data_IF_101211351424
#
_entry.id   IF_101211351424
#
_cell.length_a   1.000
_cell.length_b   1.000
_cell.length_c   1.000
_cell.angle_alpha   90.00
_cell.angle_beta   90.00
_cell.angle_gamma   90.00
#
_symmetry.space_group_name_H-M   'P 1'
#
loop_
_entity.id
_entity.type
_entity.pdbx_description
1 polymer ?
#
# COMPACT_ATOMS: atom_id res chain seq x y z
N UNK A 1 -25.04 18.02 14.60
CA UNK A 1 -26.23 17.13 14.75
C UNK A 1 -26.44 16.68 12.95
N UNK A 2 -26.34 15.83 12.17
CA UNK A 2 -26.85 15.42 10.97
C UNK A 2 -26.71 14.02 11.06
N UNK A 3 -27.83 13.96 11.10
CA UNK A 3 -28.60 12.27 11.10
C UNK A 3 -28.08 11.56 9.99
N UNK A 4 -26.67 10.36 10.71
CA UNK A 4 -26.59 9.23 9.92
C UNK A 4 -27.46 8.54 9.72
N UNK A 5 -27.93 8.23 8.51
CA UNK A 5 -29.43 7.50 8.19
C UNK A 5 -28.28 6.11 8.80
N UNK A 6 -29.21 5.18 9.65
CA UNK A 6 -28.67 4.00 9.78
C UNK A 6 -28.56 2.84 8.38
N UNK A 7 -27.70 2.96 7.38
CA UNK A 7 -27.27 1.63 6.75
C UNK A 7 -27.10 0.63 7.35
N UNK A 8 -27.72 -0.23 7.05
CA UNK A 8 -27.27 -1.89 7.01
C UNK A 8 -26.09 -2.40 6.58
N UNK A 9 -24.83 -2.66 7.14
CA UNK A 9 -23.74 -3.23 6.12
C UNK A 9 -24.23 -4.44 5.40
N UNK A 10 -25.04 -5.05 5.22
CA UNK A 10 -25.39 -6.42 4.64
C UNK A 10 -26.12 -6.27 3.61
N UNK A 11 -26.53 -4.64 3.45
CA UNK A 11 -27.13 -3.87 1.90
C UNK A 11 -26.01 -3.37 0.98
N UNK A 12 -25.13 -2.54 2.16
CA UNK A 12 -23.86 -2.17 1.35
C UNK A 12 -23.58 -2.87 0.66
N UNK A 13 -22.87 -3.97 1.34
CA UNK A 13 -22.24 -5.59 0.45
C UNK A 13 -22.79 -5.89 -0.26
N UNK A 14 -23.73 -5.52 -0.65
CA UNK A 14 -24.91 -6.31 -1.67
C UNK A 14 -24.58 -5.72 -2.74
N UNK A 15 -24.84 -4.06 -3.10
CA UNK A 15 -24.52 -3.54 -4.09
C UNK A 15 -23.00 -3.22 -4.41
N UNK A 16 -22.48 -3.13 -3.74
CA UNK A 16 -20.60 -2.82 -4.01
C UNK A 16 -20.40 -3.97 -4.57
N UNK A 17 -21.17 -5.86 -4.34
CA UNK A 17 -20.96 -6.77 -4.98
C UNK A 17 -21.58 -7.06 -6.53
N UNK A 18 -22.47 -6.57 -6.63
CA UNK A 18 -22.94 -6.12 -7.54
C UNK A 18 -22.28 -5.10 -8.53
N UNK A 19 -21.48 -4.39 -8.57
CA UNK A 19 -20.75 -3.60 -9.39
C UNK A 19 -20.08 -3.74 -9.78
N UNK A 20 -18.83 -5.10 -8.69
CA UNK A 20 -17.91 -5.51 -8.41
C UNK A 20 -18.01 -6.51 -10.14
N UNK A 21 -19.40 -7.40 -10.37
CA UNK A 21 -19.49 -8.37 -10.72
C UNK A 21 -20.00 -7.59 -12.16
N UNK A 22 -20.53 -6.58 -12.30
CA UNK A 22 -20.75 -5.55 -13.24
C UNK A 22 -19.74 -5.26 -14.07
N UNK A 23 -18.76 -5.07 -13.59
CA UNK A 23 -17.01 -4.58 -13.97
C UNK A 23 -16.56 -5.89 -14.72
N UNK A 24 -16.54 -6.88 -13.30
CA UNK A 24 -15.99 -8.01 -14.28
C UNK A 24 -16.50 -8.73 -15.62
N UNK A 25 -17.95 -8.28 -15.51
CA UNK A 25 -18.56 -9.03 -16.44
C UNK A 25 -18.37 -7.99 -18.17
N UNK A 26 -17.55 -6.96 -18.05
CA UNK A 26 -17.68 -5.80 -19.06
C UNK A 26 -18.77 -4.81 -19.03
N UNK A 27 -19.44 -4.52 -18.00
CA UNK A 27 -20.31 -3.54 -18.19
C UNK A 27 -19.47 -2.40 -17.87
N UNK A 28 -20.24 -1.07 -19.11
CA UNK A 28 -19.72 0.21 -18.95
C UNK A 28 -20.43 0.67 -17.54
N UNK A 29 -19.57 1.52 -16.62
CA UNK A 29 -20.28 1.94 -15.53
C UNK A 29 -19.71 3.46 -15.07
N UNK A 30 -20.52 4.53 -14.98
CA UNK A 30 -20.41 6.05 -14.99
C UNK A 30 -19.66 5.98 -13.53
N UNK A 31 -18.36 6.93 -13.61
CA UNK A 31 -18.01 7.32 -12.06
C UNK A 31 -18.90 7.72 -11.25
N UNK A 32 -20.41 8.41 -11.68
CA UNK A 32 -21.14 8.12 -11.00
C UNK A 32 -22.23 7.33 -9.93
N UNK A 33 -22.16 6.47 -11.09
CA UNK A 33 -22.52 5.43 -10.02
C UNK A 33 -21.71 4.35 -9.60
N UNK A 34 -20.04 4.08 -10.23
CA UNK A 34 -18.95 3.74 -8.93
C UNK A 34 -19.58 4.74 -7.31
N UNK A 35 -19.85 6.35 -7.62
CA UNK A 35 -19.52 7.16 -6.80
C UNK A 35 -20.27 6.69 -5.58
N UNK A 36 -21.95 6.68 -6.45
CA UNK A 36 -22.90 6.34 -5.69
C UNK A 36 -22.91 4.99 -5.00
N UNK A 37 -22.72 3.81 -4.92
CA UNK A 37 -22.11 2.74 -4.30
C UNK A 37 -20.78 2.98 -3.38
N UNK A 38 -20.05 3.59 -3.50
CA UNK A 38 -19.01 3.46 -2.58
C UNK A 38 -18.98 4.76 -1.49
N UNK A 39 -19.80 5.57 -2.13
CA UNK A 39 -19.79 7.14 -1.10
C UNK A 39 -19.95 7.11 0.54
N UNK A 40 -21.07 5.80 0.99
CA UNK A 40 -21.03 5.71 1.94
C UNK A 40 -20.42 5.36 2.83
N UNK A 41 -19.11 4.29 2.17
CA UNK A 41 -18.19 4.12 3.39
C UNK A 41 -16.81 5.03 2.81
N UNK A 42 -16.81 5.59 1.62
CA UNK A 42 -15.53 6.38 0.71
C UNK A 42 -15.86 7.71 1.22
N UNK A 43 -16.06 7.85 2.18
CA UNK A 43 -16.94 9.73 1.83
C UNK A 43 -16.20 10.45 1.30
N UNK A 44 -14.67 10.69 0.71
CA UNK A 44 -14.18 11.14 0.10
C UNK A 44 -14.02 11.92 -1.19
N UNK A 45 -15.37 10.78 -2.20
CA UNK A 45 -16.10 10.66 -3.02
C UNK A 45 -16.81 11.66 -3.58
N UNK A 46 -17.97 12.10 -2.13
CA UNK A 46 -18.41 13.06 -1.99
C UNK A 46 -18.32 14.72 -2.03
N UNK A 47 -16.58 14.82 -2.07
CA UNK A 47 -15.98 15.53 -1.83
C UNK A 47 -15.24 16.21 -3.36
N UNK A 48 -15.34 15.22 -4.30
CA UNK A 48 -14.59 15.52 -5.70
C UNK A 48 -15.26 16.79 -6.23
N UNK A 49 -16.61 16.34 -6.17
CA UNK A 49 -17.23 18.05 -7.34
C UNK A 49 -16.67 19.62 -6.63
N UNK A 50 -16.70 19.35 -5.04
CA UNK A 50 -16.21 20.53 -4.40
C UNK A 50 -14.42 20.90 -4.23
N UNK A 51 -13.95 19.76 -5.01
CA UNK A 51 -12.55 19.93 -5.04
C UNK A 51 -11.96 20.59 -6.52
N UNK A 52 -11.70 22.14 -6.55
CA UNK A 52 -10.77 22.35 -7.68
C UNK A 52 -9.11 22.11 -8.06
N UNK A 53 -9.62 22.21 -9.64
CA UNK A 53 -7.84 22.07 -9.89
C UNK A 53 -7.69 22.97 -10.57
N UNK A 54 -6.47 23.18 -11.00
CA UNK A 54 -5.36 24.27 -11.46
C UNK A 54 -5.97 24.09 -13.09
N UNK A 55 -6.70 25.37 -13.20
CA UNK A 55 -7.18 25.71 -14.39
C UNK A 55 -6.08 25.42 -15.71
N UNK A 56 -5.34 25.78 -15.35
CA UNK A 56 -4.27 25.48 -16.69
C UNK A 56 -3.75 24.09 -17.40
N UNK A 57 -3.92 23.37 -16.47
CA UNK A 57 -3.23 21.94 -16.36
C UNK A 57 -4.99 20.75 -16.18
N UNK A 58 -5.80 21.35 -15.93
CA UNK A 58 -7.05 20.59 -15.81
C UNK A 58 -8.21 21.67 -16.39
N UNK A 59 -8.26 22.00 -17.70
CA UNK A 59 -9.45 22.98 -18.00
C UNK A 59 -10.83 22.34 -18.19
N UNK A 60 -10.86 21.01 -17.85
CA UNK A 60 -11.95 20.30 -17.27
C UNK A 60 -12.67 20.37 -16.70
N UNK A 61 -11.85 20.62 -15.00
CA UNK A 61 -12.72 21.72 -13.97
C UNK A 61 -12.09 20.54 -12.93
N UNK A 62 -13.18 20.37 -12.15
CA UNK A 62 -13.36 19.86 -10.49
C UNK A 62 -12.34 18.34 -10.60
N UNK A 63 -12.09 18.00 -9.50
CA UNK A 63 -11.23 16.62 -9.66
C UNK A 63 -12.88 15.57 -9.97
N UNK A 64 -13.81 15.58 -10.13
CA UNK A 64 -15.06 14.75 -9.73
C UNK A 64 -15.00 14.53 -11.81
N UNK A 65 -15.27 15.88 -12.12
CA UNK A 65 -15.14 15.89 -13.96
C UNK A 65 -14.01 14.83 -14.62
N UNK A 66 -12.69 15.17 -13.59
CA UNK A 66 -11.60 14.35 -14.41
C UNK A 66 -11.38 13.02 -14.06
N UNK A 67 -11.92 12.73 -12.95
CA UNK A 67 -12.21 11.21 -12.65
C UNK A 67 -13.59 10.56 -13.52
N UNK A 68 -14.48 11.03 -13.84
CA UNK A 68 -15.35 10.91 -14.98
C UNK A 68 -14.63 10.16 -16.30
N UNK A 69 -14.10 11.62 -16.45
CA UNK A 69 -13.09 11.64 -18.15
C UNK A 69 -12.34 10.33 -18.18
N UNK A 70 -11.58 9.87 -16.73
CA UNK A 70 -10.51 8.96 -16.63
C UNK A 70 -11.31 7.58 -16.70
N UNK A 71 -12.48 7.53 -16.12
CA UNK A 71 -13.39 6.20 -15.90
C UNK A 71 -13.41 5.96 -17.29
N UNK A 72 -13.96 7.06 -18.35
CA UNK A 72 -14.18 6.70 -19.56
C UNK A 72 -13.35 5.77 -20.21
N UNK A 73 -12.20 6.48 -20.26
CA UNK A 73 -10.88 6.10 -21.16
C UNK A 73 -10.43 5.18 -20.29
N UNK A 74 -10.33 4.48 -18.87
CA UNK A 74 -10.21 3.14 -18.61
C UNK A 74 -11.00 1.93 -19.10
N UNK A 75 -12.24 2.34 -19.51
CA UNK A 75 -13.32 1.43 -19.88
C UNK A 75 -12.91 0.64 -21.69
N UNK A 76 -12.37 2.03 -22.44
CA UNK A 76 -12.23 2.31 -23.57
C UNK A 76 -10.59 1.14 -23.47
N UNK A 77 -9.79 1.70 -22.90
CA UNK A 77 -8.25 0.88 -23.01
C UNK A 77 -8.39 -0.46 -22.36
N UNK A 78 -9.76 -0.78 -21.09
CA UNK A 78 -9.41 -1.90 -20.82
C UNK A 78 -10.29 -2.87 -21.90
N UNK A 79 -11.30 -2.27 -22.77
CA UNK A 79 -11.69 -3.39 -23.86
C UNK A 79 -10.38 -3.16 -25.09
N UNK A 80 -9.87 -2.48 -25.14
CA UNK A 80 -8.97 -2.67 -26.07
C UNK A 80 -7.94 -3.63 -25.78
N UNK A 81 -7.08 -3.63 -24.47
CA UNK A 81 -6.50 -4.83 -23.86
C UNK A 81 -7.41 -5.87 -23.89
N UNK A 82 -8.36 -6.36 -24.24
CA UNK A 82 -9.19 -7.60 -23.74
C UNK A 82 -9.41 -7.78 -22.01
N UNK A 83 -9.17 -6.67 -21.50
CA UNK A 83 -9.55 -6.74 -19.89
C UNK A 83 -11.06 -7.40 -19.32
N UNK A 84 -10.67 -8.48 -18.66
CA UNK A 84 -12.13 -9.32 -18.12
C UNK A 84 -11.95 -9.55 -16.40
N UNK A 85 -13.02 -9.86 -16.15
CA UNK A 85 -12.60 -10.41 -14.65
C UNK A 85 -12.24 -9.52 -13.49
N UNK A 86 -11.67 -10.25 -12.59
CA UNK A 86 -11.15 -9.23 -11.49
C UNK A 86 -10.01 -7.85 -11.94
N UNK A 87 -9.18 -8.28 -13.00
CA UNK A 87 -8.60 -7.13 -13.17
C UNK A 87 -8.97 -6.01 -14.28
N UNK A 88 -10.15 -6.35 -14.60
CA UNK A 88 -10.88 -5.40 -15.58
C UNK A 88 -11.86 -4.80 -14.03
N UNK A 89 -12.26 -5.36 -13.38
CA UNK A 89 -12.64 -4.14 -12.34
C UNK A 89 -11.89 -3.40 -11.22
N UNK A 90 -10.37 -4.21 -11.05
CA UNK A 90 -9.19 -3.47 -10.31
C UNK A 90 -8.73 -2.35 -11.39
N UNK A 91 -8.93 -2.15 -12.61
CA UNK A 91 -8.25 -1.32 -13.30
C UNK A 91 -9.67 0.27 -13.30
N UNK A 92 -10.92 -0.41 -13.39
CA UNK A 92 -11.83 0.78 -13.46
C UNK A 92 -11.97 1.52 -12.12
N UNK A 93 -11.69 0.50 -10.99
CA UNK A 93 -12.04 1.28 -9.95
C UNK A 93 -11.07 2.33 -9.22
N UNK A 94 -9.53 1.79 -9.69
CA UNK A 94 -7.99 2.30 -9.24
C UNK A 94 -8.80 3.63 -10.52
N UNK A 95 -8.93 3.67 -11.09
CA UNK A 95 -9.59 5.00 -12.11
C UNK A 95 -10.46 5.92 -11.93
N UNK A 96 -11.75 5.40 -11.03
CA UNK A 96 -12.51 6.83 -10.00
C UNK A 96 -11.78 6.96 -8.95
N UNK A 97 -11.00 5.83 -8.66
CA UNK A 97 -10.23 5.90 -6.79
C UNK A 97 -8.69 6.80 -7.27
N UNK A 98 -8.20 6.88 -8.10
CA UNK A 98 -6.51 7.28 -8.52
C UNK A 98 -6.47 8.43 -7.20
N UNK A 99 -7.22 9.54 -7.72
CA UNK A 99 -7.50 11.46 -7.45
C UNK A 99 -7.83 11.58 -5.69
N UNK A 100 -8.42 10.43 -5.43
CA UNK A 100 -9.64 10.58 -3.95
C UNK A 100 -8.90 11.29 -2.88
N UNK A 101 -7.63 11.28 -2.80
CA UNK A 101 -6.51 11.96 -1.77
C UNK A 101 -6.61 13.80 -2.29
N UNK A 102 -6.87 14.29 -3.71
CA UNK A 102 -6.94 15.49 -3.79
C UNK A 102 -7.90 16.22 -2.82
N UNK A 103 -8.89 15.32 -2.05
CA UNK A 103 -10.39 16.19 -1.37
C UNK A 103 -9.55 16.42 -0.29
N UNK A 104 -8.57 15.97 0.32
CA UNK A 104 -7.73 16.44 1.89
C UNK A 104 -6.46 16.98 1.18
N UNK A 105 -5.77 16.91 -0.23
CA UNK A 105 -4.35 17.15 -0.06
C UNK A 105 -4.50 18.94 -0.48
N UNK A 106 -5.82 19.17 -1.91
CA UNK A 106 -5.44 20.20 -2.64
C UNK A 106 -5.49 21.64 -1.54
N UNK A 107 -4.30 22.75 -2.03
CA UNK A 107 -4.29 23.88 -1.49
C UNK A 107 -3.34 24.88 -2.68
N UNK A 108 -3.55 25.91 -2.30
CA UNK A 108 -3.30 27.00 -2.92
C UNK A 108 -1.77 27.13 -3.10
N UNK A 109 -0.74 27.37 -3.81
CA UNK A 109 0.41 27.30 -3.42
C UNK A 109 1.19 28.59 -4.03
N UNK A 110 2.15 29.29 -4.13
CA UNK A 110 2.60 30.32 -4.81
C UNK A 110 3.84 29.73 -5.70
N UNK A 111 4.33 29.49 -6.94
CA UNK A 111 5.07 29.24 -7.57
C UNK A 111 6.55 30.26 -8.03
N UNK A 112 7.26 29.81 -8.44
CA UNK A 112 8.43 30.63 -8.82
C UNK A 112 8.06 32.01 -9.11
N UNK A 113 7.00 31.85 -10.03
CA UNK A 113 7.16 33.00 -10.61
C UNK A 113 5.81 34.17 -9.71
N UNK A 114 5.65 34.02 -8.88
CA UNK A 114 4.68 34.56 -8.24
C UNK A 114 3.03 33.90 -8.07
N UNK A 115 2.57 33.38 -9.33
CA UNK A 115 1.42 33.21 -9.61
C UNK A 115 1.17 31.94 -8.64
N UNK A 116 -0.09 32.08 -7.90
CA UNK A 116 -0.93 31.29 -7.54
C UNK A 116 -1.40 29.69 -8.46
N UNK A 117 -0.82 28.38 -7.76
CA UNK A 117 -1.49 27.63 -8.05
C UNK A 117 -2.14 26.48 -7.48
N UNK A 118 -3.17 25.75 -7.67
CA UNK A 118 -3.70 24.80 -7.36
C UNK A 118 -2.86 23.44 -7.34
N UNK A 119 -2.23 22.99 -6.34
CA UNK A 119 -1.36 21.94 -5.80
C UNK A 119 -1.78 20.55 -4.71
N UNK A 120 -1.63 19.49 -5.45
CA UNK A 120 -1.99 18.20 -4.45
C UNK A 120 -0.97 17.78 -3.83
N UNK A 121 0.09 17.47 -3.32
CA UNK A 121 1.35 16.97 -2.99
C UNK A 121 0.52 15.68 -2.03
N UNK A 122 1.65 15.11 -2.87
CA UNK A 122 1.55 13.52 -1.93
C UNK A 122 -0.76 13.03 -1.76
N UNK A 123 -1.01 13.42 -3.08
CA UNK A 123 -2.69 12.77 -2.94
C UNK A 123 -2.43 11.76 -3.01
N UNK A 124 -1.56 10.72 -3.87
CA UNK A 124 -1.96 9.18 -4.63
C UNK A 124 -1.89 8.48 -2.89
N UNK A 125 -0.55 8.59 -2.31
CA UNK A 125 -0.37 7.86 -0.84
C UNK A 125 -1.33 8.51 0.29
N UNK A 126 -1.92 9.72 0.09
CA UNK A 126 -2.88 10.10 1.70
C UNK A 126 -4.19 9.38 0.77
N UNK A 127 -4.24 9.36 -0.24
CA UNK A 127 -5.56 8.77 -1.21
C UNK A 127 -5.47 7.07 -0.58
N UNK A 128 -4.80 6.30 -1.00
CA UNK A 128 -4.71 4.89 -0.71
C UNK A 128 -4.53 4.62 0.99
N UNK A 129 -3.64 5.64 1.58
CA UNK A 129 -4.09 5.42 3.27
C UNK A 129 -5.08 5.53 3.72
N UNK A 130 -6.08 6.31 3.31
CA UNK A 130 -7.57 6.71 3.17
C UNK A 130 -8.62 5.32 2.90
N UNK A 131 -8.28 4.96 1.41
CA UNK A 131 -9.06 3.89 0.80
C UNK A 131 -8.71 2.69 1.68
N UNK A 132 -7.51 2.29 2.50
CA UNK A 132 -7.16 1.06 2.75
C UNK A 132 -8.04 1.01 3.78
N UNK A 133 -8.34 1.88 4.83
CA UNK A 133 -9.48 1.98 5.88
C UNK A 133 -10.60 1.74 5.35
N UNK A 134 -11.35 2.66 4.46
CA UNK A 134 -13.04 2.68 4.24
C UNK A 134 -13.09 1.47 3.29
N UNK A 135 -11.87 1.16 2.11
CA UNK A 135 -12.78 0.04 0.76
C UNK A 135 -13.49 -1.27 1.58
N UNK A 136 -12.77 -2.11 2.70
CA UNK A 136 -13.15 -3.02 3.52
C UNK A 136 -14.59 -2.42 3.87
N UNK A 137 -14.53 -1.54 4.45
CA UNK A 137 -16.25 -1.27 5.16
C UNK A 137 -17.30 -1.11 3.72
N UNK A 138 -16.74 -0.86 2.86
CA UNK A 138 -17.70 -1.02 1.33
C UNK A 138 -18.16 -2.02 0.66
N UNK A 139 -17.24 -3.19 1.68
CA UNK A 139 -17.49 -4.87 0.88
C UNK A 139 -16.81 -5.08 -0.35
N UNK A 140 -15.59 -4.32 -0.69
CA UNK A 140 -14.57 -4.38 -1.37
C UNK A 140 -13.55 -6.28 -1.06
N UNK A 141 -13.75 -7.21 -2.06
CA UNK A 141 -12.80 -8.45 -1.75
C UNK A 141 -11.30 -7.79 -1.60
N UNK A 142 -10.82 -8.95 -0.54
CA UNK A 142 -9.15 -7.66 0.32
C UNK A 142 -8.59 -7.89 -1.03
N UNK A 143 -8.34 -8.94 -2.12
CA UNK A 143 -7.33 -8.84 -2.84
C UNK A 143 -7.77 -7.56 -3.98
N UNK A 144 -8.82 -7.80 -4.98
CA UNK A 144 -9.46 -6.46 -5.26
C UNK A 144 -9.17 -5.14 -4.51
N UNK A 145 -9.23 -4.84 -3.55
CA UNK A 145 -8.58 -3.58 -2.65
C UNK A 145 -7.42 -3.27 -2.53
N UNK A 146 -6.14 -4.42 -2.35
CA UNK A 146 -5.25 -4.29 -2.44
C UNK A 146 -4.68 -3.67 -3.81
N UNK A 147 -5.11 -4.44 -4.79
CA UNK A 147 -4.57 -3.99 -6.28
C UNK A 147 -4.94 -2.91 -6.28
N UNK A 148 -5.94 -1.84 -6.33
CA UNK A 148 -6.37 -0.88 -6.24
C UNK A 148 -5.86 -0.16 -5.39
N UNK A 149 -5.38 -0.55 -3.91
CA UNK A 149 -4.88 0.56 -3.37
C UNK A 149 -2.91 0.67 -4.07
N UNK A 150 -2.59 -0.41 -4.58
CA UNK A 150 -1.12 -0.42 -4.85
C UNK A 150 -1.57 0.43 -6.30
N UNK A 151 -2.55 0.71 -7.34
CA UNK A 151 -2.43 1.18 -8.66
C UNK A 151 -3.02 2.52 -8.33
N UNK A 152 -3.87 2.69 -7.22
CA UNK A 152 -4.07 4.23 -6.65
C UNK A 152 -2.35 5.13 -5.83
N UNK A 153 -1.91 4.15 -5.51
CA UNK A 153 -0.56 4.67 -4.22
C UNK A 153 0.46 5.30 -5.87
N UNK A 154 0.20 4.24 -7.11
CA UNK A 154 1.56 4.52 -7.42
C UNK A 154 1.35 4.56 -8.99
N UNK A 155 -0.18 5.14 -9.27
CA UNK A 155 -0.34 6.10 -10.63
C UNK A 155 0.57 7.20 -11.59
N UNK A 156 0.80 7.74 -10.18
CA UNK A 156 1.70 8.99 -10.92
C UNK A 156 3.41 8.94 -10.70
N UNK A 157 3.83 7.85 -10.49
CA UNK A 157 5.20 7.67 -10.16
C UNK A 157 6.04 7.06 -11.41
N UNK A 158 5.33 6.87 -12.72
CA UNK A 158 5.59 6.44 -13.90
C UNK A 158 7.07 7.58 -14.26
N UNK A 159 7.29 8.63 -14.44
CA UNK A 159 8.20 9.55 -14.93
C UNK A 159 9.77 9.12 -13.88
N UNK A 160 9.08 9.28 -12.90
CA UNK A 160 10.46 9.10 -11.62
C UNK A 160 11.59 7.35 -12.20
N UNK A 161 10.29 6.50 -12.12
CA UNK A 161 10.69 5.03 -12.60
C UNK A 161 11.54 4.90 -13.84
N UNK A 162 11.42 5.79 -14.88
CA UNK A 162 11.35 5.47 -16.13
C UNK A 162 13.10 6.56 -16.00
N UNK A 163 12.82 7.82 -15.31
CA UNK A 163 13.92 8.28 -15.39
C UNK A 163 15.05 7.48 -14.33
N UNK A 164 14.88 6.50 -13.82
CA UNK A 164 16.24 5.81 -13.34
C UNK A 164 16.85 5.45 -13.86
N UNK A 165 18.31 5.64 -14.48
CA UNK A 165 19.15 5.25 -15.22
C UNK A 165 19.71 3.74 -14.92
N UNK A 166 19.55 3.37 -13.77
CA UNK A 166 19.96 1.90 -13.10
C UNK A 166 18.76 0.79 -13.73
N UNK A 167 17.37 1.47 -14.42
CA UNK A 167 16.56 0.43 -14.63
C UNK A 167 16.19 -0.26 -13.63
N UNK A 168 16.47 -0.03 -11.95
CA UNK A 168 15.90 -1.12 -10.66
C UNK A 168 15.19 -0.62 -10.39
N UNK A 169 13.86 0.57 -10.21
CA UNK A 169 13.29 0.50 -10.39
C UNK A 169 11.99 0.41 -10.88
N UNK A 170 12.16 0.01 -11.86
CA UNK A 170 11.10 -0.58 -12.42
C UNK A 170 10.75 -2.40 -12.06
N UNK A 171 11.84 -2.80 -11.39
CA UNK A 171 11.66 -3.79 -10.32
C UNK A 171 10.90 -3.42 -8.96
N UNK A 172 10.96 -2.81 -8.65
CA UNK A 172 10.46 -2.28 -6.87
C UNK A 172 8.87 -2.08 -7.53
N UNK A 173 8.70 -1.42 -8.81
CA UNK A 173 7.25 -0.94 -9.11
C UNK A 173 6.84 -2.41 -9.75
N UNK A 174 7.65 -3.10 -10.35
CA UNK A 174 6.85 -4.60 -10.71
C UNK A 174 6.23 -5.26 -9.46
N UNK A 175 6.94 -5.14 -8.35
CA UNK A 175 6.79 -6.02 -6.70
C UNK A 175 5.50 -5.02 -5.83
N UNK A 176 5.38 -4.20 -6.78
CA UNK A 176 4.41 -3.04 -6.20
C UNK A 176 2.71 -2.63 -7.03
N UNK A 177 2.76 -3.30 -7.82
CA UNK A 177 1.73 -3.13 -8.84
C UNK A 177 1.80 -4.24 -10.37
N UNK A 178 0.53 -4.30 -10.40
CA UNK A 178 0.67 -5.10 -11.70
C UNK A 178 1.15 -3.84 -12.93
N UNK A 179 2.51 -3.91 -13.42
CA UNK A 179 2.52 -2.80 -14.51
C UNK A 179 2.09 -2.75 -15.53
N UNK A 180 1.28 -3.68 -16.44
CA UNK A 180 0.25 -3.77 -17.46
C UNK A 180 -1.31 -2.51 -16.98
N UNK A 181 -1.67 -2.74 -15.77
CA UNK A 181 -3.16 -2.57 -15.30
C UNK A 181 -2.37 -0.94 -15.06
N UNK A 182 -0.85 -0.88 -13.97
CA UNK A 182 -0.68 0.50 -13.48
C UNK A 182 -0.09 1.35 -15.49
N UNK A 183 0.35 0.82 -16.34
CA UNK A 183 0.46 1.89 -17.64
C UNK A 183 -0.85 2.18 -18.07
N UNK A 184 -2.07 1.25 -18.18
CA UNK A 184 -3.77 1.37 -18.54
C UNK A 184 -3.82 2.80 -17.74
N UNK A 185 -3.68 2.37 -16.89
CA UNK A 185 -4.71 3.26 -15.73
C UNK A 185 -3.63 4.93 -15.68
N UNK A 186 -2.74 4.97 -16.15
CA UNK A 186 -1.47 6.36 -16.41
C UNK A 186 -1.60 6.88 -17.97
N UNK A 187 -2.45 5.72 -18.91
CA UNK A 187 -2.96 6.21 -19.99
C UNK A 187 -4.34 6.90 -19.86
N UNK A 188 -5.18 6.02 -18.96
CA UNK A 188 -6.47 7.07 -18.17
C UNK A 188 -6.58 8.37 -18.53
N UNK A 189 -5.22 8.41 -16.92
CA UNK A 189 -5.15 9.47 -16.33
C UNK A 189 -5.10 10.70 -17.77
N UNK A 190 -3.96 10.20 -18.39
CA UNK A 190 -3.55 11.48 -19.35
C UNK A 190 -4.28 11.64 -20.56
N UNK A 191 -5.49 10.65 -20.74
CA UNK A 191 -6.12 11.07 -21.92
C UNK A 191 -7.40 11.49 -21.37
N UNK A 192 -7.98 11.16 -20.04
CA UNK A 192 -8.71 11.79 -19.39
C UNK A 192 -8.82 13.72 -18.72
N UNK A 193 -7.67 14.03 -19.71
CA UNK A 193 -7.07 15.49 -19.16
C UNK A 193 -7.34 16.29 -20.29
N UNK A 194 -7.69 17.65 -19.97
CA UNK A 194 -7.30 18.59 -20.90
C UNK A 194 -6.53 20.04 -20.47
N UNK A 195 -5.83 20.32 -21.45
CA UNK A 195 -4.92 21.48 -21.23
C UNK A 195 -5.63 22.75 -21.72
N UNK A 196 -5.29 23.48 -20.70
CA UNK A 196 -5.00 25.08 -21.44
C UNK A 196 -4.44 25.20 -22.93
N UNK A 197 -4.68 25.79 -24.11
CA UNK A 197 -4.09 26.20 -25.07
C UNK A 197 -3.22 25.22 -25.89
N UNK A 198 -3.74 23.52 -26.06
CA UNK A 198 -3.12 22.73 -26.52
C UNK A 198 -3.21 21.66 -26.55
N UNK A 199 -2.50 20.39 -27.34
CA UNK A 199 -2.28 19.10 -26.90
C UNK A 199 -1.81 18.83 -25.69
N UNK A 200 -1.81 17.72 -24.90
CA UNK A 200 -1.47 16.80 -23.72
C UNK A 200 -0.10 16.05 -24.27
N UNK A 201 0.61 16.91 -25.06
CA UNK A 201 1.63 15.98 -25.13
C UNK A 201 3.08 15.61 -25.02
N UNK A 202 2.52 14.58 -23.84
CA UNK A 202 3.96 14.07 -23.77
C UNK A 202 3.41 13.36 -21.79
N UNK A 203 2.40 13.28 -21.74
CA UNK A 203 2.25 12.69 -20.64
C UNK A 203 1.76 11.01 -20.65
N UNK A 204 1.70 10.46 -21.94
CA UNK A 204 1.78 9.18 -22.62
C UNK A 204 2.82 8.70 -22.42
N UNK A 205 3.94 9.24 -22.43
CA UNK A 205 5.56 9.22 -22.67
C UNK A 205 5.95 8.14 -21.90
N UNK A 206 5.77 8.55 -20.41
CA UNK A 206 6.36 7.69 -19.34
C UNK A 206 5.85 6.12 -19.25
N UNK A 207 4.20 6.52 -19.79
CA UNK A 207 3.52 4.92 -19.71
C UNK A 207 4.32 4.01 -20.81
N UNK A 208 4.51 4.64 -21.55
CA UNK A 208 4.99 4.03 -23.08
C UNK A 208 6.15 3.54 -22.90
N UNK A 209 6.89 4.51 -22.20
CA UNK A 209 8.65 4.02 -21.67
C UNK A 209 8.49 2.91 -20.82
N UNK A 210 7.88 3.22 -19.88
CA UNK A 210 7.77 1.97 -18.52
C UNK A 210 7.15 0.93 -19.59
N UNK A 211 6.25 0.62 -20.28
CA UNK A 211 5.77 -0.47 -21.20
C UNK A 211 7.63 -1.23 -21.19
N UNK A 212 8.12 -0.27 -22.32
CA UNK A 212 9.00 -0.80 -22.99
C UNK A 212 10.23 -1.54 -22.11
N UNK A 213 10.63 -0.59 -21.29
CA UNK A 213 12.11 -0.81 -20.11
C UNK A 213 11.14 -2.29 -19.40
N UNK A 214 9.75 -2.37 -19.10
CA UNK A 214 9.27 -3.34 -18.37
C UNK A 214 9.43 -4.91 -19.35
N UNK A 215 9.42 -4.32 -20.90
CA UNK A 215 9.36 -5.94 -21.89
C UNK A 215 10.98 -6.26 -21.96
N UNK A 216 11.77 -5.30 -22.20
CA UNK A 216 12.91 -5.32 -22.26
C UNK A 216 13.66 -6.13 -21.09
N UNK A 217 13.06 -6.10 -19.76
CA UNK A 217 13.61 -6.88 -18.80
C UNK A 217 13.05 -7.97 -18.16
N UNK A 218 11.82 -8.09 -19.25
CA UNK A 218 10.89 -8.98 -18.86
C UNK A 218 9.72 -9.47 -17.82
N UNK A 219 9.46 -8.04 -17.71
CA UNK A 219 8.49 -7.76 -16.12
C UNK A 219 7.09 -7.93 -17.10
N UNK A 220 7.13 -7.51 -18.07
CA UNK A 220 6.16 -7.00 -18.47
C UNK A 220 5.24 -8.48 -19.23
N UNK A 221 3.74 -8.51 -18.88
CA UNK A 221 2.88 -9.61 -19.46
C UNK A 221 1.52 -9.38 -19.58
N UNK A 222 0.58 -10.37 -20.32
CA UNK A 222 -0.74 -9.68 -20.85
C UNK A 222 -1.38 -10.19 -19.29
N UNK A 223 -2.46 -9.23 -18.81
CA UNK A 223 -3.20 -9.73 -17.35
C UNK A 223 -4.10 -10.70 -17.96
N UNK A 224 -4.58 -11.65 -17.52
CA UNK A 224 -5.67 -12.30 -17.19
C UNK A 224 -6.75 -12.06 -16.46
N UNK A 225 -7.85 -12.39 -16.54
CA UNK A 225 -8.99 -12.35 -15.74
C UNK A 225 -8.92 -12.26 -13.73
N UNK A 226 -7.99 -13.31 -13.32
CA UNK A 226 -7.49 -13.56 -12.02
C UNK A 226 -6.55 -12.28 -11.28
N UNK A 227 -6.48 -11.94 -10.34
CA UNK A 227 -5.50 -11.31 -9.86
C UNK A 227 -4.13 -11.67 -8.85
N UNK A 228 -3.51 -12.45 -9.49
CA UNK A 228 -2.24 -13.28 -9.55
C UNK A 228 -1.23 -12.97 -11.32
N UNK A 229 -0.28 -12.35 -10.60
CA UNK A 229 0.87 -11.87 -11.35
C UNK A 229 1.83 -13.04 -11.37
N UNK A 230 2.69 -13.12 -12.74
CA UNK A 230 3.93 -13.51 -12.05
C UNK A 230 5.02 -12.93 -11.31
N UNK A 231 5.25 -13.33 -10.66
CA UNK A 231 6.62 -13.03 -9.48
C UNK A 231 8.13 -12.51 -10.51
N UNK A 232 7.62 -10.70 -10.09
CA UNK A 232 9.33 -10.77 -11.06
C UNK A 232 10.57 -10.95 -10.70
N UNK A 233 10.71 -11.50 -9.91
CA UNK A 233 11.73 -12.29 -9.18
C UNK A 233 11.63 -14.03 -9.55
N UNK A 234 10.44 -14.28 -9.88
CA UNK A 234 10.97 -15.95 -10.20
C UNK A 234 12.06 -16.15 -10.71
N UNK A 235 12.75 -16.03 -11.91
CA UNK A 235 14.15 -16.51 -11.92
C UNK A 235 14.85 -16.79 -10.93
N UNK A 236 14.80 -15.76 -10.02
CA UNK A 236 15.85 -15.55 -8.52
C UNK A 236 15.37 -16.95 -7.68
N UNK A 237 14.12 -17.03 -8.23
CA UNK A 237 13.53 -17.85 -6.76
C UNK A 237 13.93 -19.11 -7.31
N UNK A 238 14.44 -19.49 -8.40
CA UNK A 238 14.65 -21.04 -8.74
C UNK A 238 16.47 -20.73 -8.77
N UNK A 239 17.13 -19.86 -8.95
CA UNK A 239 18.81 -19.94 -8.94
C UNK A 239 18.99 -19.92 -7.89
N UNK A 240 18.60 -19.15 -7.23
CA UNK A 240 19.01 -18.97 -5.17
C UNK A 240 19.16 -20.72 -4.62
N UNK A 241 18.00 -21.09 -4.81
CA UNK A 241 18.45 -23.01 -4.36
C UNK A 241 19.16 -23.58 -4.68
N UNK A 242 19.44 -23.61 -6.40
CA UNK A 242 20.62 -23.96 -7.05
C UNK A 242 22.22 -23.43 -6.55
N UNK A 243 22.43 -22.46 -6.04
CA UNK A 243 23.86 -21.39 -5.44
C UNK A 243 24.12 -21.85 -4.05
N UNK A 244 22.44 -22.26 -3.28
CA UNK A 244 23.03 -22.62 -1.60
C UNK A 244 22.38 -24.13 -1.79
N UNK A 245 23.11 -25.40 -2.24
CA UNK A 245 22.30 -26.12 -2.37
C UNK A 245 22.71 -27.01 -1.01
N UNK A 246 21.74 -27.67 -0.85
CA UNK A 246 21.35 -28.11 1.15
C UNK A 246 21.00 -26.50 2.52
N UNK A 247 20.72 -25.76 1.74
CA UNK A 247 20.24 -25.10 2.85
C UNK A 247 18.57 -24.73 2.93
N UNK A 248 18.46 -24.50 4.30
CA UNK A 248 17.28 -24.69 5.06
C UNK A 248 16.39 -23.59 4.26
N UNK A 249 14.73 -23.99 4.34
CA UNK A 249 13.91 -22.99 3.24
C UNK A 249 14.39 -21.61 4.30
N UNK A 250 14.43 -21.29 4.87
CA UNK A 250 14.38 -20.19 5.82
C UNK A 250 15.41 -19.39 5.48
N UNK A 251 16.67 -19.94 5.13
CA UNK A 251 18.03 -19.30 4.82
C UNK A 251 17.86 -18.89 3.03
N UNK A 252 16.99 -19.40 1.86
CA UNK A 252 16.72 -19.61 0.77
C UNK A 252 15.71 -18.46 0.87
N UNK A 253 14.66 -18.70 1.94
CA UNK A 253 13.96 -17.12 1.30
C UNK A 253 14.68 -16.11 2.07
N UNK A 254 15.12 -16.08 2.90
CA UNK A 254 16.24 -14.95 3.64
C UNK A 254 17.31 -14.10 2.39
N UNK A 255 17.66 -15.22 1.81
CA UNK A 255 18.83 -15.03 0.59
C UNK A 255 17.82 -14.16 -0.57
N UNK A 256 16.54 -14.84 -0.31
CA UNK A 256 15.54 -14.33 -1.66
C UNK A 256 15.07 -12.37 -1.16
N UNK A 257 14.43 -12.68 -0.03
CA UNK A 257 13.92 -11.42 0.04
C UNK A 257 15.20 -10.32 0.35
N UNK A 258 15.75 -10.94 0.71
CA UNK A 258 17.18 -9.91 1.17
C UNK A 258 17.84 -9.02 -0.01
N UNK A 259 18.17 -10.06 -0.94
CA UNK A 259 18.49 -10.08 -2.29
C UNK A 259 17.44 -8.96 -3.18
N UNK A 260 16.76 -9.24 -3.26
CA UNK A 260 15.05 -8.45 -3.79
C UNK A 260 15.59 -6.82 -3.87
N UNK A 261 15.98 -6.16 -2.18
CA UNK A 261 15.90 -5.41 -1.57
C UNK A 261 17.35 -4.94 -1.74
N UNK A 262 18.27 -5.88 -2.03
CA UNK A 262 19.66 -5.25 -2.28
C UNK A 262 19.96 -4.96 -3.68
N UNK A 263 19.01 -5.64 -4.55
CA UNK A 263 19.31 -5.71 -5.68
C UNK A 263 18.71 -4.08 -6.34
N UNK A 264 17.48 -3.90 -5.65
CA UNK A 264 17.06 -3.16 -5.41
C UNK A 264 17.72 -1.70 -5.31
N UNK A 265 18.45 -1.65 -4.50
CA UNK A 265 18.94 -0.47 -3.80
C UNK A 265 20.71 -0.37 -4.05
N UNK A 266 20.86 -1.13 -4.94
CA UNK A 266 21.93 -1.31 -5.93
C UNK A 266 23.17 -1.71 -5.50
N UNK A 267 23.16 -2.78 -4.01
CA UNK A 267 23.87 -3.12 -3.49
C UNK A 267 24.60 -4.27 -4.23
N UNK A 268 23.54 -5.23 -4.91
CA UNK A 268 24.29 -6.20 -5.52
C UNK A 268 23.61 -6.63 -6.99
N UNK A 269 24.00 -7.27 -7.95
CA UNK A 269 23.54 -7.45 -9.28
C UNK A 269 23.26 -8.48 -9.81
N UNK A 270 23.16 -9.51 -8.87
CA UNK A 270 22.72 -10.58 -9.45
C UNK A 270 22.60 -11.91 -7.90
N UNK A 271 21.74 -12.88 -8.32
CA UNK A 271 21.38 -13.79 -7.42
C UNK A 271 22.53 -14.45 -6.94
N UNK A 272 23.85 -14.66 -7.56
CA UNK A 272 25.40 -15.25 -7.00
C UNK A 272 25.44 -14.43 -5.82
N UNK A 273 25.06 -13.01 -5.85
CA UNK A 273 25.97 -12.00 -5.02
C UNK A 273 24.74 -12.14 -3.64
N UNK A 274 23.70 -12.34 -4.36
CA UNK A 274 22.85 -12.59 -2.89
C UNK A 274 22.86 -13.78 -2.25
N UNK A 275 23.05 -15.20 -2.49
CA UNK A 275 23.63 -16.00 -2.06
C UNK A 275 24.99 -15.81 -1.58
N UNK A 276 25.57 -15.51 -1.82
CA UNK A 276 26.90 -15.12 -1.05
C UNK A 276 26.85 -14.70 0.11
N UNK A 277 26.13 -12.95 0.00
CA UNK A 277 25.86 -12.26 1.43
C UNK A 277 24.85 -13.31 2.60
N UNK A 278 24.09 -14.17 1.86
CA UNK A 278 23.28 -14.95 2.62
C UNK A 278 24.04 -16.07 3.30
N UNK A 279 25.22 -16.25 2.60
CA UNK A 279 26.18 -17.60 3.54
C UNK A 279 26.69 -17.28 4.95
N UNK A 280 26.32 -15.78 5.30
CA UNK A 280 26.74 -15.31 6.52
C UNK A 280 25.51 -15.15 7.61
N UNK A 281 24.22 -15.58 6.99
CA UNK A 281 22.91 -15.91 7.95
C UNK A 281 23.23 -17.61 7.85
N UNK A 282 24.21 -18.63 6.99
CA UNK A 282 23.80 -19.64 7.40
C UNK A 282 24.26 -20.43 8.79
N UNK A 283 24.58 -19.72 9.70
CA UNK A 283 24.58 -20.58 11.05
C UNK A 283 23.47 -20.10 12.20
N UNK A 284 21.96 -19.34 11.03
CA UNK A 284 21.23 -19.03 11.71
C UNK A 284 21.34 -17.05 11.88
N UNK A 285 20.13 -16.50 11.36
CA UNK A 285 19.71 -15.04 11.74
C UNK A 285 18.20 -14.70 12.51
N UNK A 286 18.43 -13.86 13.25
CA UNK A 286 17.62 -13.13 13.93
C UNK A 286 16.13 -12.55 12.62
N UNK A 287 15.19 -12.84 13.47
CA UNK A 287 13.64 -12.15 12.77
C UNK A 287 13.08 -11.00 13.48
N UNK A 288 12.78 -9.99 13.10
CA UNK A 288 12.08 -8.78 13.37
C UNK A 288 11.03 -8.28 12.95
N UNK A 289 10.07 -8.57 13.22
CA UNK A 289 8.51 -8.31 13.22
C UNK A 289 8.27 -7.28 13.40
N UNK A 290 7.98 -5.93 12.46
CA UNK A 290 6.97 -4.78 13.42
C UNK A 290 5.85 -5.05 12.90
N UNK A 291 5.09 -4.95 14.08
CA UNK A 291 3.64 -4.97 13.87
C UNK A 291 3.12 -2.96 13.30
N UNK A 292 2.21 -3.09 12.54
CA UNK A 292 1.41 -1.63 12.63
C UNK A 292 0.13 -1.46 12.88
N UNK A 293 -0.39 -0.39 13.31
CA UNK A 293 -1.96 -0.41 13.10
C UNK A 293 -2.88 0.39 13.60
N UNK A 294 -3.64 1.05 13.90
CA UNK A 294 -4.38 1.83 15.07
C UNK A 294 -4.60 0.80 16.11
N UNK A 295 -5.07 1.69 17.23
CA UNK A 295 -5.31 0.59 18.30
C UNK A 295 -7.08 -0.26 18.01
N UNK A 296 -6.56 -1.27 18.68
CA UNK A 296 -8.06 -1.92 18.01
C UNK A 296 -7.92 -2.78 16.98
N UNK A 297 -7.43 -2.71 16.00
CA UNK A 297 -6.98 -3.47 15.36
C UNK A 297 -6.62 -4.89 15.09
N UNK A 298 -6.50 -5.74 16.37
CA UNK A 298 -6.31 -7.10 16.49
C UNK A 298 -4.82 -7.48 16.10
N UNK A 299 -3.58 -5.99 16.05
CA UNK A 299 -2.40 -6.47 16.04
C UNK A 299 -1.58 -7.08 17.27
N UNK A 300 -2.08 -6.87 18.56
CA UNK A 300 -1.65 -6.88 19.81
C UNK A 300 -2.11 -8.76 19.70
N UNK A 301 -3.20 -8.85 19.71
CA UNK A 301 -3.62 -10.31 19.58
C UNK A 301 -2.77 -11.71 18.67
N UNK A 302 -2.42 -11.18 17.74
CA UNK A 302 -1.92 -11.84 17.04
C UNK A 302 -0.27 -11.73 17.13
N UNK A 303 0.61 -11.04 17.67
CA UNK A 303 1.77 -10.65 18.16
C UNK A 303 2.64 -11.69 18.11
N UNK A 304 2.15 -12.88 18.88
CA UNK A 304 2.85 -14.16 19.89
C UNK A 304 2.66 -14.60 18.05
N UNK A 305 2.38 -14.82 17.60
CA UNK A 305 2.44 -15.99 16.03
C UNK A 305 3.72 -15.72 15.16
N UNK A 306 4.06 -13.95 15.15
CA UNK A 306 5.41 -13.60 14.83
C UNK A 306 6.70 -13.60 15.59
N UNK A 307 6.64 -14.21 16.65
CA UNK A 307 8.10 -14.53 17.81
C UNK A 307 7.94 -14.81 19.13
N UNK A 308 8.73 -14.88 19.62
CA UNK A 308 9.35 -15.78 20.73
C UNK A 308 9.69 -14.36 22.20
N UNK A 309 10.19 -12.99 21.34
CA UNK A 309 10.02 -11.85 22.18
C UNK A 309 9.42 -11.00 21.77
N UNK A 310 8.10 -10.30 22.60
CA UNK A 310 7.41 -9.61 22.47
C UNK A 310 7.75 -7.94 23.48
N UNK A 311 8.12 -7.36 22.32
CA UNK A 311 8.96 -5.99 22.71
C UNK A 311 7.67 -5.09 22.83
N UNK A 312 6.23 -4.60 23.79
CA UNK A 312 5.38 -3.87 24.07
C UNK A 312 5.41 -2.34 24.64
N UNK A 313 5.03 -1.68 23.68
CA UNK A 313 5.51 -0.03 24.33
C UNK A 313 4.69 0.09 25.41
N UNK A 314 3.15 -0.71 25.13
CA UNK A 314 2.75 -0.06 26.14
C UNK A 314 2.44 -0.91 27.24
N UNK A 315 2.62 -2.09 27.73
CA UNK A 315 3.21 -2.91 28.17
C UNK A 315 4.75 -2.26 29.22
N UNK A 316 5.37 -1.72 28.83
CA UNK A 316 6.77 -0.89 28.50
C UNK A 316 6.55 0.42 29.85
N UNK A 317 5.61 0.52 29.31
CA UNK A 317 4.88 2.30 29.66
C UNK A 317 4.19 2.37 30.75
N UNK A 318 3.39 0.82 31.00
CA UNK A 318 2.72 0.86 32.57
C UNK A 318 3.40 0.32 33.12
N UNK A 319 4.87 -0.22 33.64
CA UNK A 319 6.19 -0.64 34.08
C UNK A 319 6.82 1.22 34.44
N UNK A 320 6.94 1.66 33.32
CA UNK A 320 7.55 2.69 33.64
C UNK A 320 7.07 3.94 34.10
N UNK A 321 6.21 4.08 33.95
CA UNK A 321 5.22 5.37 33.76
C UNK A 321 4.00 5.39 35.02
N UNK A 322 2.93 5.99 34.95
CA UNK A 322 1.99 6.34 35.94
C UNK A 322 1.23 5.23 35.30
N UNK A 323 1.14 4.69 33.99
CA UNK A 323 0.14 4.03 33.27
C UNK A 323 0.19 3.42 31.94
N UNK A 324 -0.89 3.05 31.22
CA UNK A 324 -0.30 2.97 29.53
C UNK A 324 -0.32 4.24 28.90
N UNK A 325 -1.10 5.16 29.28
CA UNK A 325 -1.25 6.82 28.52
C UNK A 325 -0.71 7.30 29.27
N UNK A 326 0.23 7.14 29.76
CA UNK A 326 1.55 8.29 30.17
C UNK A 326 2.73 8.66 29.48
N UNK A 327 2.25 9.78 28.30
CA UNK A 327 2.91 10.43 27.43
C UNK A 327 4.79 10.67 28.04
N UNK A 328 4.67 11.57 29.20
CA UNK A 328 5.41 11.90 30.04
C UNK A 328 6.97 10.65 29.60
N UNK A 329 6.72 9.74 29.66
CA UNK A 329 8.08 8.57 29.81
C UNK A 329 8.18 8.11 28.28
N UNK A 330 7.65 8.76 27.03
CA UNK A 330 8.31 8.29 26.11
C UNK A 330 9.60 8.02 25.68
N UNK A 331 10.04 8.64 25.95
CA UNK A 331 11.85 8.80 25.64
C UNK A 331 11.82 7.18 26.12
N UNK A 332 11.69 7.57 27.30
CA UNK A 332 12.54 5.96 28.53
C UNK A 332 11.61 4.57 27.63
N UNK A 333 10.20 4.14 27.80
CA UNK A 333 9.96 3.74 27.35
C UNK A 333 10.46 3.07 25.32
N UNK A 334 10.63 4.16 25.08
CA UNK A 334 11.16 4.12 23.48
C UNK A 334 12.54 3.36 23.76
N UNK A 335 13.49 4.07 24.77
CA UNK A 335 14.57 3.25 24.99
C UNK A 335 14.90 2.18 25.61
N UNK A 336 13.92 1.73 25.95
CA UNK A 336 14.25 0.20 27.18
C UNK A 336 13.76 -0.40 26.09
N UNK A 337 12.67 -0.35 25.15
CA UNK A 337 11.90 -0.94 24.12
C UNK A 337 13.16 -1.79 23.18
N UNK A 338 14.03 -0.30 22.76
CA UNK A 338 15.37 -0.46 22.10
C UNK A 338 15.84 -1.47 22.24
N UNK A 339 16.32 -1.44 23.35
CA UNK A 339 17.26 -2.37 24.44
C UNK A 339 16.92 -3.81 24.38
N UNK A 340 15.94 -4.27 24.82
CA UNK A 340 14.72 -6.03 24.97
C UNK A 340 15.33 -6.20 23.58
N UNK A 341 14.25 -5.39 22.65
CA UNK A 341 14.82 -5.56 21.26
C UNK A 341 16.21 -5.90 20.70
N UNK A 342 17.42 -5.32 20.95
CA UNK A 342 18.64 -5.33 20.86
C UNK A 342 19.19 -7.05 21.72
N UNK A 343 18.78 -6.90 22.81
CA UNK A 343 18.81 -8.16 23.65
C UNK A 343 18.64 -9.25 22.48
N UNK A 344 17.11 -9.18 22.23
CA UNK A 344 16.35 -10.25 21.84
C UNK A 344 17.51 -10.68 20.12
N UNK A 345 17.51 -9.52 19.66
CA UNK A 345 18.01 -9.72 17.73
C UNK A 345 19.42 -10.69 18.68
N UNK A 346 20.51 -9.90 18.90
CA UNK A 346 22.02 -10.46 19.55
C UNK A 346 21.87 -12.13 19.95
N UNK A 347 20.69 -12.23 20.37
CA UNK A 347 20.56 -14.06 21.00
C UNK A 347 19.72 -14.77 19.78
N UNK A 348 19.58 -14.06 18.29
CA UNK A 348 19.32 -14.89 17.44
C UNK A 348 17.97 -14.69 17.49
N UNK A 349 17.17 -14.23 18.00
CA UNK A 349 15.69 -14.81 18.73
C UNK A 349 14.44 -14.25 17.14
N UNK A 350 13.41 -14.53 17.60
CA UNK A 350 12.58 -13.59 16.71
C UNK A 350 11.82 -13.04 17.38
N UNK A 351 12.39 -11.60 17.03
CA UNK A 351 11.60 -10.28 18.13
C UNK A 351 10.54 -9.95 17.60
N UNK A 352 9.47 -9.11 18.10
CA UNK A 352 8.27 -9.10 17.64
C UNK A 352 8.31 -7.63 18.57
N UNK A 353 8.41 -6.09 17.90
CA UNK A 353 8.06 -4.98 18.23
C UNK A 353 6.18 -4.29 17.93
N UNK A 354 5.72 -4.75 19.21
CA UNK A 354 4.00 -4.43 19.06
C UNK A 354 4.23 -2.83 19.27
N UNK A 355 3.78 -2.19 18.83
CA UNK A 355 3.21 -0.60 18.74
C UNK A 355 2.45 -0.06 17.46
N UNK A 356 1.95 0.76 17.38
CA UNK A 356 0.69 1.30 16.35
C UNK A 356 2.11 1.58 15.11
N UNK A 357 3.07 2.33 15.31
CA UNK A 357 3.77 1.78 14.38
C UNK A 357 3.24 2.86 12.74
N UNK A 358 2.09 3.89 13.05
CA UNK A 358 1.52 4.58 11.78
C UNK A 358 2.12 5.09 10.75
N UNK A 359 4.00 5.89 11.17
CA UNK A 359 4.43 6.68 10.12
C UNK A 359 5.27 5.80 9.34
N UNK A 360 5.31 6.27 8.40
CA UNK A 360 6.46 5.34 7.41
C UNK A 360 8.11 5.67 8.31
N UNK A 361 8.49 7.21 8.82
CA UNK A 361 9.73 7.54 9.33
C UNK A 361 9.50 6.61 10.84
N UNK A 362 8.70 6.67 11.55
CA UNK A 362 8.60 5.94 12.42
C UNK A 362 9.02 4.25 12.33
N UNK A 363 8.43 3.63 11.42
CA UNK A 363 8.39 1.99 10.61
C UNK A 363 10.36 2.12 10.44
N UNK A 364 10.77 2.85 9.48
CA UNK A 364 12.09 3.27 9.17
C UNK A 364 12.91 3.24 10.45
N UNK A 365 12.83 3.77 11.50
CA UNK A 365 13.50 3.99 12.60
C UNK A 365 13.66 2.73 13.14
N UNK A 366 12.81 1.90 13.37
CA UNK A 366 11.86 0.78 14.02
C UNK A 366 13.17 -0.45 13.19
N UNK A 367 12.85 -0.29 11.79
CA UNK A 367 13.07 -1.32 10.85
C UNK A 367 14.88 -1.57 10.89
N UNK A 368 15.15 -0.23 10.60
CA UNK A 368 16.89 -0.18 10.97
C UNK A 368 17.86 -0.68 11.99
N UNK A 369 16.91 -0.83 12.94
CA UNK A 369 17.62 -1.78 13.98
C UNK A 369 17.24 -3.32 13.97
N UNK A 370 16.29 -3.88 13.17
CA UNK A 370 16.70 -5.07 12.43
C UNK A 370 17.64 -5.08 11.34
N UNK A 371 18.01 -4.36 10.53
CA UNK A 371 18.63 -4.29 8.94
C UNK A 371 20.06 -4.21 9.88
N UNK A 372 20.53 -3.82 10.93
CA UNK A 372 21.87 -3.72 11.28
C UNK A 372 22.14 -5.16 12.03
N UNK A 373 21.33 -5.31 12.59
CA UNK A 373 21.53 -6.85 13.31
C UNK A 373 21.42 -8.14 12.46
N UNK A 374 21.26 -7.89 11.00
CA UNK A 374 20.91 -8.93 9.89
C UNK A 374 19.99 -9.86 9.74
N UNK A 375 19.24 -9.20 10.64
CA UNK A 375 17.61 -9.56 10.68
C UNK A 375 16.70 -10.14 9.67
N UNK A 376 15.92 -11.42 9.06
CA UNK A 376 14.93 -10.80 8.45
C UNK A 376 14.06 -10.34 8.89
N UNK A 377 13.70 -8.67 8.61
CA UNK A 377 12.78 -8.00 8.95
C UNK A 377 11.35 -8.15 7.69
N UNK A 378 10.21 -7.82 9.13
CA UNK A 378 9.00 -8.02 8.50
C UNK A 378 8.27 -6.70 8.85
N UNK A 379 7.04 -6.51 8.06
CA UNK A 379 6.13 -5.37 8.55
C UNK A 379 4.69 -6.07 8.79
N UNK A 380 4.05 -6.18 9.62
CA UNK A 380 2.91 -7.39 9.54
C UNK A 380 1.56 -5.84 10.27
N UNK A 381 0.52 -5.44 9.67
CA UNK A 381 -0.31 -4.77 9.22
C UNK A 381 -1.68 -5.51 10.13
N UNK A 382 -2.40 -4.97 11.11
CA UNK A 382 -3.68 -5.32 11.37
C UNK A 382 -4.44 -4.45 10.83
N UNK A 383 -4.96 -5.19 9.71
CA UNK A 383 -5.95 -4.70 8.85
C UNK A 383 -7.32 -4.33 8.98
N UNK A 384 -8.08 -3.75 10.11
CA UNK A 384 -9.13 -3.54 10.77
C UNK A 384 -9.95 -2.43 10.06
N UNK A 385 -10.98 -2.86 9.31
CA UNK A 385 -11.93 -1.96 9.36
C UNK A 385 -12.31 -0.93 9.82
N UNK A 386 -12.62 0.67 9.38
CA UNK A 386 -12.56 2.12 9.91
C UNK A 386 -14.00 1.86 10.92
N UNK A 387 -14.72 1.45 9.96
CA UNK A 387 -16.40 1.15 10.88
C UNK A 387 -16.40 0.48 12.05
N UNK A 388 -15.45 -0.93 12.10
CA UNK A 388 -15.31 -1.61 13.10
C UNK A 388 -14.73 -1.13 14.35
N UNK A 389 -13.74 -0.48 13.96
CA UNK A 389 -12.48 -0.20 15.57
C UNK A 389 -13.19 0.51 16.51
N UNK A 390 -14.35 1.35 16.23
CA UNK A 390 -15.28 1.74 17.48
C UNK A 390 -15.77 1.00 18.32
N UNK A 391 -16.00 0.08 17.40
CA UNK A 391 -16.94 -0.97 18.36
C UNK A 391 -16.07 -1.96 19.37
N UNK A 392 -14.93 -2.65 18.36
CA UNK A 392 -13.93 -3.33 19.05
C UNK A 392 -13.37 -2.10 19.66
N UNK A 393 -13.33 -1.22 19.94
CA UNK A 393 -12.20 -0.59 21.01
C UNK A 393 -13.24 -0.19 22.02
N UNK A 394 -14.27 -0.16 21.81
CA UNK A 394 -15.31 -0.51 23.36
C UNK A 394 -15.42 -1.56 23.68
N UNK A 395 -15.30 -2.81 23.41
CA UNK A 395 -15.17 -3.97 23.98
C UNK A 395 -13.58 -4.23 24.82
N UNK A 396 -12.83 -3.21 24.78
CA UNK A 396 -11.52 -3.41 25.34
C UNK A 396 -11.80 -3.42 26.66
N UNK A 397 -11.15 -4.04 27.55
CA UNK A 397 -10.57 -3.42 29.19
C UNK A 397 -9.91 -2.45 29.32
N UNK A 398 -9.20 -1.93 28.86
CA UNK A 398 -8.32 -0.23 28.02
C UNK A 398 -8.55 0.24 26.88
N UNK A 399 -10.07 1.20 26.92
CA UNK A 399 -10.44 1.14 25.35
C UNK A 399 -9.32 2.37 25.22
N UNK A 400 -8.89 2.80 23.98
CA UNK A 400 -8.46 4.23 23.49
C UNK A 400 -9.42 5.29 23.22
N UNK A 401 -8.89 6.15 23.69
CA UNK A 401 -10.04 7.60 23.76
C UNK A 401 -10.25 8.01 22.30
N UNK A 402 -11.19 8.32 22.13
CA UNK A 402 -11.82 8.49 21.04
C UNK A 402 -10.93 9.33 19.52
N UNK A 403 -10.92 10.15 20.68
CA UNK A 403 -9.89 11.39 19.89
C UNK A 403 -8.59 11.16 19.52
N UNK A 404 -7.79 10.10 19.93
CA UNK A 404 -6.73 9.60 20.17
C UNK A 404 -7.27 8.92 18.57
N UNK A 405 -8.50 7.63 18.61
CA UNK A 405 -8.17 6.91 17.98
C UNK A 405 -8.45 7.60 16.41
N UNK A 406 -8.90 8.51 16.81
CA UNK A 406 -9.54 9.46 15.18
C UNK A 406 -8.29 9.85 14.52
N UNK A 407 -7.39 10.07 15.36
CA UNK A 407 -6.06 10.93 15.52
C UNK A 407 -4.89 9.87 14.28
N UNK A 408 -5.26 8.94 15.04
CA UNK A 408 -4.71 7.62 14.48
C UNK A 408 -4.65 7.16 13.26
N UNK A 409 -6.34 7.04 12.48
CA UNK A 409 -6.64 6.87 11.46
C UNK A 409 -6.43 7.78 10.35
N UNK A 410 -6.32 8.95 10.80
CA UNK A 410 -5.91 10.50 10.36
C UNK A 410 -4.12 10.41 9.67
N UNK A 411 -3.28 9.51 10.26
CA UNK A 411 -1.79 9.75 10.83
C UNK A 411 -1.22 8.55 10.58
N UNK A 412 -2.38 7.10 10.15
CA UNK A 412 -2.04 6.07 9.86
C UNK A 412 -1.09 6.51 8.12
N UNK A 413 0.03 5.81 8.15
CA UNK A 413 0.45 6.12 6.11
C UNK A 413 0.65 4.38 5.88
N UNK A 414 -0.14 4.19 5.59
CA UNK A 414 -0.03 2.52 5.10
C UNK A 414 1.20 1.94 4.39
N UNK A 415 1.53 0.79 5.02
CA UNK A 415 3.15 0.33 4.39
C UNK A 415 3.30 -0.09 3.34
N UNK A 416 4.20 0.29 2.81
CA UNK A 416 4.94 0.30 1.07
C UNK A 416 5.88 -0.84 1.11
N UNK A 417 5.55 -1.78 -0.51
CA UNK A 417 6.68 -2.59 -0.05
C UNK A 417 8.37 -1.98 -0.32
N UNK A 418 9.27 -2.61 -0.06
CA UNK A 418 10.45 -2.06 -0.15
C UNK A 418 10.51 -1.96 1.83
N UNK A 419 9.84 -1.19 2.91
CA UNK A 419 9.71 -0.67 3.90
C UNK A 419 11.00 -2.10 4.53
N UNK A 420 10.42 -3.40 4.57
CA UNK A 420 10.76 -4.29 5.36
C UNK A 420 11.26 -5.25 3.93
N UNK A 421 11.73 -6.42 4.09
CA UNK A 421 12.20 -7.54 3.62
C UNK A 421 10.51 -8.25 3.25
N UNK A 422 9.57 -8.16 4.02
CA UNK A 422 8.42 -8.77 3.86
C UNK A 422 7.13 -7.86 4.60
N UNK A 423 5.87 -8.02 4.05
CA UNK A 423 5.28 -7.00 4.12
C UNK A 423 3.23 -7.91 4.09
N UNK A 424 3.13 -7.57 5.39
CA UNK A 424 1.60 -8.92 5.37
C UNK A 424 0.47 -7.96 6.16
N UNK A 425 -0.22 -8.24 5.77
CA UNK A 425 -1.83 -7.98 6.53
C UNK A 425 -2.54 -8.77 6.98
N UNK A 426 -3.28 -8.56 8.37
CA UNK A 426 -3.99 -9.29 8.83
C UNK A 426 -5.37 -9.03 9.09
N UNK A 427 -6.08 -9.71 8.31
CA UNK A 427 -7.47 -9.03 7.49
C UNK A 427 -8.22 -9.37 9.19
N UNK A 428 -9.75 -9.11 10.02
CA UNK A 428 -10.62 -9.08 10.64
C UNK A 428 -10.88 -10.70 11.07
N UNK A 429 -10.68 -11.53 10.17
CA UNK A 429 -10.92 -13.04 10.66
C UNK A 429 -9.46 -13.43 10.97
N UNK A 430 -8.26 -13.00 10.41
CA UNK A 430 -7.28 -13.98 11.26
C UNK A 430 -6.19 -14.41 9.89
N UNK A 431 -6.77 -14.05 8.26
CA UNK A 431 -6.37 -14.47 7.13
C UNK A 431 -5.12 -13.69 7.02
N UNK A 432 -4.04 -13.67 6.77
CA UNK A 432 -2.85 -13.14 5.98
C UNK A 432 -2.63 -13.37 4.61
N UNK A 433 -2.67 -11.94 4.38
CA UNK A 433 -2.56 -11.64 2.63
C UNK A 433 -1.27 -10.70 2.37
N UNK A 434 -0.27 -11.37 1.39
CA UNK A 434 0.33 -10.75 0.87
C UNK A 434 -0.03 -9.15 -0.17
N UNK A 435 0.80 -8.38 0.28
CA UNK A 435 0.33 -6.93 -0.89
C UNK A 435 -0.19 -7.24 -2.43
N UNK A 436 0.13 -8.34 -2.83
CA UNK A 436 0.08 -8.57 -3.76
C UNK A 436 0.28 -10.46 -4.02
N UNK A 437 -1.03 -10.73 -5.12
CA UNK A 437 -0.21 -12.49 -5.06
C UNK A 437 0.28 -12.85 -6.14
N UNK A 438 1.74 -13.66 -6.58
CA UNK A 438 2.12 -13.90 -7.58
C UNK A 438 1.99 -15.73 -7.85
N UNK A 439 1.95 -16.03 -9.21
CA UNK A 439 2.48 -17.20 -9.23
C UNK A 439 3.27 -17.24 -8.94
N UNK A 440 3.52 -18.83 -8.54
CA UNK A 440 4.77 -19.45 -8.28
C UNK A 440 5.61 -19.38 -9.27
#
# INVERSE_FOLDING_TARGET
MTGFGTFSPSGMTGRTLALVRALEAGSRVSFTEIRDVLAPAVHLLDRLEATPQDAEWHAEGNVAVHSALVVERAHELADEAGLTGETRAALILAAALHDVGKAVTTRREVDETGRVRLRSPRHARRGRDRLALTLPDAGLPTRLTLVVLALVATHHRLGRTVDDPSGRAVWGLARTAPLPLLVLLARADARGRVVAGGEAGDREEAATLLQVLAEEQGLWFTAGAALVFPDPYAAWADEVPRLLPSAPPELLHFALVAGKRDFEAGLIHTPHEAAARAYRAASGFPQFTVMCGPGASGKSTSATDFGDVVVSLDALRAQIGKGVSDQSVNGQVLQAAREEARVGLRAGRRVVWDATNLRVSGRAGVLGLGFDYGALTRVVTGWTPSGELPGRNAARLDPVPPGVLGTQLETLEWPEVGEAHELLFITPDGALHPPLEFCP
#
